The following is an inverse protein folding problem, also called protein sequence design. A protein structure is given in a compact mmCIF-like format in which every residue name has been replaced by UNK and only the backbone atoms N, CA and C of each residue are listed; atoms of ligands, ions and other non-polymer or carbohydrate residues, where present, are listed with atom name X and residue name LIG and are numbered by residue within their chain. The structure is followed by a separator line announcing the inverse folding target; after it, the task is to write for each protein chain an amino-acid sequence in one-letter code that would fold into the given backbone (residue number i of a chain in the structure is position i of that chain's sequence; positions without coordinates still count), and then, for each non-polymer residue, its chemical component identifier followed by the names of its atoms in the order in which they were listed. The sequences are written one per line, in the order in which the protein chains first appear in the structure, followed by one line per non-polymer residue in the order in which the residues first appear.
data_IF_242140852907
#
_entry.id   IF_242140852907
#
_cell.length_a   1.000
_cell.length_b   1.000
_cell.length_c   1.000
_cell.angle_alpha   90.00
_cell.angle_beta   90.00
_cell.angle_gamma   90.00
#
_symmetry.space_group_name_H-M   'P 1'
#
loop_
_entity.id
_entity.type
_entity.pdbx_description
1 polymer ?
#
# COMPACT_ATOMS: atom_id res chain seq x y z
N UNK A 1 -49.36 -39.78 42.26
CA UNK A 1 -48.56 -38.90 42.10
C UNK A 1 -47.77 -38.86 40.46
N UNK A 2 -48.23 -37.97 39.92
CA UNK A 2 -47.86 -37.74 38.26
C UNK A 2 -46.65 -37.23 38.53
N UNK A 3 -45.85 -38.03 37.68
CA UNK A 3 -44.52 -37.42 37.36
C UNK A 3 -44.51 -36.28 36.17
N UNK A 4 -44.56 -34.84 36.35
CA UNK A 4 -44.51 -34.14 35.43
C UNK A 4 -43.11 -34.35 34.27
N UNK A 5 -43.10 -34.47 33.40
CA UNK A 5 -42.14 -34.39 32.44
C UNK A 5 -41.98 -32.95 31.72
N UNK A 6 -41.30 -32.56 32.24
CA UNK A 6 -40.54 -31.03 31.30
C UNK A 6 -40.27 -31.21 30.39
N UNK A 7 -41.08 -31.00 29.45
CA UNK A 7 -40.84 -30.52 27.84
C UNK A 7 -39.71 -29.54 27.61
N UNK A 8 -38.17 -30.29 27.39
CA UNK A 8 -37.75 -29.32 27.13
C UNK A 8 -37.46 -28.49 25.45
N UNK A 9 -37.56 -27.38 25.75
CA UNK A 9 -37.43 -26.65 24.81
C UNK A 9 -36.41 -26.76 23.73
N UNK A 10 -37.12 -27.36 22.67
CA UNK A 10 -36.38 -28.14 21.20
C UNK A 10 -35.67 -26.96 20.73
N UNK A 11 -33.96 -26.71 20.87
CA UNK A 11 -33.13 -26.54 20.23
C UNK A 11 -33.23 -26.76 18.81
N UNK A 12 -33.66 -26.06 18.06
CA UNK A 12 -33.41 -25.92 16.46
C UNK A 12 -32.26 -25.20 16.30
N UNK A 13 -31.32 -26.05 15.43
CA UNK A 13 -30.11 -25.18 14.91
C UNK A 13 -29.87 -24.95 13.08
N UNK A 14 -29.69 -24.30 12.57
CA UNK A 14 -28.73 -24.03 11.20
C UNK A 14 -28.23 -25.31 10.87
N UNK A 15 -27.79 -26.58 10.23
CA UNK A 15 -27.41 -27.33 9.62
C UNK A 15 -27.17 -27.43 8.24
N UNK A 16 -25.95 -28.31 7.97
CA UNK A 16 -25.63 -28.47 6.23
C UNK A 16 -26.09 -29.68 5.73
N UNK A 17 -26.98 -29.97 5.31
CA UNK A 17 -27.71 -31.72 4.16
C UNK A 17 -27.64 -31.51 2.94
N UNK A 18 -26.50 -32.40 2.42
CA UNK A 18 -26.65 -31.86 0.49
C UNK A 18 -26.02 -30.69 0.07
N UNK A 19 -25.69 -29.85 0.71
CA UNK A 19 -25.13 -28.06 0.07
C UNK A 19 -26.25 -27.30 0.61
N UNK A 20 -27.53 -27.98 0.78
CA UNK A 20 -28.39 -27.43 1.52
C UNK A 20 -28.44 -26.70 2.99
N UNK A 21 -29.43 -25.42 3.56
CA UNK A 21 -29.40 -25.20 4.78
C UNK A 21 -30.76 -25.74 5.39
N UNK A 22 -30.64 -26.46 6.49
CA UNK A 22 -31.68 -27.25 6.99
C UNK A 22 -31.33 -26.66 8.31
N UNK A 23 -33.10 -26.56 8.99
CA UNK A 23 -33.27 -26.39 10.16
C UNK A 23 -33.97 -27.79 11.18
N UNK A 24 -32.62 -28.08 11.52
CA UNK A 24 -32.91 -29.44 12.41
C UNK A 24 -32.87 -29.34 13.81
N UNK A 25 -33.78 -30.42 14.91
CA UNK A 25 -33.15 -30.34 15.92
C UNK A 25 -31.07 -30.63 15.99
N UNK A 26 -31.35 -30.20 17.27
CA UNK A 26 -29.63 -29.98 17.91
C UNK A 26 -29.18 -32.08 17.66
N UNK A 27 -29.84 -32.27 18.22
CA UNK A 27 -29.85 -33.93 18.93
C UNK A 27 -29.76 -35.12 17.44
N UNK A 28 -30.52 -34.55 16.71
CA UNK A 28 -30.66 -35.07 14.81
C UNK A 28 -29.04 -34.89 14.41
N UNK A 29 -29.28 -33.09 14.30
CA UNK A 29 -27.76 -33.01 13.63
C UNK A 29 -26.57 -33.46 14.26
N UNK A 30 -26.46 -33.81 15.40
CA UNK A 30 -25.05 -34.54 16.23
C UNK A 30 -25.54 -36.33 16.15
N UNK A 31 -26.50 -36.62 15.96
CA UNK A 31 -26.70 -38.32 15.49
C UNK A 31 -25.94 -38.41 14.02
N UNK A 32 -26.58 -37.87 13.07
CA UNK A 32 -26.18 -37.99 11.96
C UNK A 32 -24.78 -37.33 11.23
N UNK A 33 -24.00 -36.53 12.52
CA UNK A 33 -22.73 -35.84 12.28
C UNK A 33 -22.91 -34.80 11.19
N UNK A 34 -24.33 -34.12 10.84
CA UNK A 34 -24.06 -32.95 10.15
C UNK A 34 -23.54 -32.05 11.24
N UNK A 35 -23.01 -30.74 10.04
CA UNK A 35 -22.07 -29.29 10.06
C UNK A 35 -22.85 -28.42 10.68
N UNK A 36 -23.12 -28.21 11.95
CA UNK A 36 -23.84 -27.09 12.35
C UNK A 36 -23.46 -25.89 12.47
N UNK A 37 -24.38 -25.21 11.62
CA UNK A 37 -23.47 -23.47 11.61
C UNK A 37 -24.38 -22.61 12.96
N UNK A 38 -23.14 -21.70 13.96
CA UNK A 38 -23.71 -21.20 14.91
C UNK A 38 -23.11 -19.99 14.49
N UNK A 39 -23.95 -18.94 14.47
CA UNK A 39 -24.37 -17.72 14.76
C UNK A 39 -22.89 -17.06 15.56
N UNK A 40 -21.76 -16.40 14.99
CA UNK A 40 -20.96 -15.99 16.72
C UNK A 40 -21.86 -14.49 17.00
N UNK A 41 -21.81 -14.92 18.83
CA UNK A 41 -22.59 -14.09 19.24
C UNK A 41 -21.44 -12.64 19.63
N UNK A 42 -22.28 -11.84 19.09
CA UNK A 42 -21.54 -10.14 18.78
C UNK A 42 -20.90 -10.12 19.99
N UNK A 43 -21.34 -10.38 21.22
CA UNK A 43 -20.60 -9.78 22.59
C UNK A 43 -19.33 -10.62 22.50
N UNK A 44 -19.12 -12.15 21.66
CA UNK A 44 -18.13 -12.28 21.69
C UNK A 44 -16.91 -11.49 21.25
N UNK A 45 -17.23 -11.08 20.16
CA UNK A 45 -16.14 -10.09 19.03
C UNK A 45 -15.74 -8.36 19.93
N UNK A 46 -16.24 -7.92 20.45
CA UNK A 46 -16.12 -6.87 21.18
C UNK A 46 -15.02 -7.34 22.58
N UNK A 47 -14.89 -8.53 23.30
CA UNK A 47 -14.22 -8.67 24.31
C UNK A 47 -12.99 -9.70 24.03
N UNK A 48 -13.16 -9.82 22.53
CA UNK A 48 -11.68 -10.24 22.08
C UNK A 48 -11.08 -8.53 21.35
N UNK A 49 -11.40 -7.83 21.09
CA UNK A 49 -11.20 -6.84 20.72
C UNK A 49 -10.58 -5.65 21.85
N UNK A 50 -11.04 -5.99 22.93
CA UNK A 50 -10.67 -5.33 23.85
C UNK A 50 -9.74 -5.92 24.78
N UNK A 51 -9.39 -7.21 24.99
CA UNK A 51 -8.64 -7.81 25.96
C UNK A 51 -7.51 -8.44 25.12
N UNK A 52 -7.32 -8.21 23.89
CA UNK A 52 -5.85 -7.69 23.30
C UNK A 52 -4.90 -7.06 24.09
N UNK A 53 -3.85 -7.43 24.59
CA UNK A 53 -3.14 -6.40 25.04
C UNK A 53 -2.50 -5.21 23.72
N UNK A 54 -2.76 -4.14 24.24
CA UNK A 54 -2.57 -3.05 23.09
C UNK A 54 -0.67 -2.89 23.03
N UNK A 55 -0.44 -3.99 23.25
CA UNK A 55 1.38 -4.28 22.36
C UNK A 55 1.17 -4.63 21.43
N UNK A 56 1.39 -3.66 20.35
CA UNK A 56 2.00 -3.56 19.14
C UNK A 56 1.40 -2.16 18.30
N UNK A 57 0.82 -1.17 18.54
CA UNK A 57 0.34 0.06 17.70
C UNK A 57 1.69 0.67 17.71
N UNK A 58 3.01 1.03 18.66
CA UNK A 58 4.34 1.08 18.50
C UNK A 58 4.87 0.58 17.77
N UNK A 59 4.68 -0.55 17.29
CA UNK A 59 5.64 -1.44 16.36
C UNK A 59 5.23 -1.24 15.07
N UNK A 60 3.92 -1.02 14.84
CA UNK A 60 3.26 -0.60 13.55
C UNK A 60 3.76 0.90 12.63
N UNK A 61 3.84 1.86 14.18
CA UNK A 61 4.57 2.74 13.28
C UNK A 61 5.64 3.18 12.76
N UNK A 62 6.50 2.56 12.74
CA UNK A 62 7.66 2.35 12.16
C UNK A 62 7.99 1.78 10.45
N UNK A 63 7.00 1.11 10.61
CA UNK A 63 7.27 0.13 8.87
C UNK A 63 6.17 0.34 7.92
N UNK A 64 5.57 1.39 8.16
CA UNK A 64 4.76 2.22 7.32
C UNK A 64 4.88 3.95 6.86
N UNK A 65 5.92 4.53 6.38
CA UNK A 65 5.44 5.86 7.06
C UNK A 65 4.40 6.80 6.34
N UNK A 66 3.60 6.36 7.14
CA UNK A 66 2.08 7.25 7.47
C UNK A 66 1.69 7.53 8.83
N UNK A 67 2.73 9.14 9.07
CA UNK A 67 2.41 10.25 10.13
C UNK A 67 0.59 9.86 10.09
N UNK A 68 0.26 9.32 10.95
CA UNK A 68 -1.37 9.71 11.13
C UNK A 68 -1.13 10.98 12.13
N UNK A 69 -0.50 11.08 12.68
CA UNK A 69 0.11 12.55 13.46
C UNK A 69 -0.42 13.97 12.71
N UNK A 70 -0.63 13.42 11.40
CA UNK A 70 -0.42 14.98 10.62
C UNK A 70 -2.35 15.41 10.57
N UNK A 71 -2.13 16.65 10.69
CA UNK A 71 -3.92 17.18 10.47
C UNK A 71 -4.44 16.77 8.78
N UNK A 72 -5.45 16.79 8.40
CA UNK A 72 -5.78 16.59 7.09
C UNK A 72 -5.92 17.64 6.11
N UNK A 73 -5.20 19.23 6.88
CA UNK A 73 -4.76 20.16 5.90
C UNK A 73 -3.15 19.71 5.58
N UNK A 74 -2.42 18.96 6.16
CA UNK A 74 -0.88 18.88 5.35
C UNK A 74 -0.59 17.94 4.23
N UNK A 75 -2.12 16.92 3.95
CA UNK A 75 -1.92 16.72 2.80
C UNK A 75 -2.58 17.62 1.22
N UNK A 76 -2.79 18.69 2.18
CA UNK A 76 -3.23 19.88 1.07
C UNK A 76 -1.42 20.38 0.29
N UNK A 77 -1.14 20.67 1.47
CA UNK A 77 0.10 21.06 1.44
C UNK A 77 1.01 20.92 1.05
N UNK A 78 1.56 19.78 0.31
CA UNK A 78 2.91 18.82 0.04
C UNK A 78 2.63 18.82 -1.05
N UNK A 79 2.81 19.01 -2.54
CA UNK A 79 2.61 18.98 -3.78
C UNK A 79 3.40 17.87 -4.52
N UNK A 80 4.32 17.31 -3.55
CA UNK A 80 5.41 16.87 -3.84
C UNK A 80 5.20 15.37 -4.47
N UNK A 81 3.72 14.26 -4.24
CA UNK A 81 3.44 13.56 -4.86
C UNK A 81 3.11 13.64 -6.15
N UNK A 82 2.58 14.65 -6.79
CA UNK A 82 2.17 14.73 -8.16
C UNK A 82 3.10 14.29 -9.09
N UNK A 83 4.89 14.26 -8.49
CA UNK A 83 6.35 13.86 -9.46
C UNK A 83 6.13 12.68 -9.26
N UNK A 84 5.68 11.59 -8.48
CA UNK A 84 5.70 10.29 -8.59
C UNK A 84 4.66 9.43 -9.12
N UNK A 85 3.52 9.99 -9.62
CA UNK A 85 2.55 9.73 -10.27
C UNK A 85 3.10 9.58 -11.41
N UNK A 86 3.63 10.47 -12.47
CA UNK A 86 4.22 10.43 -13.85
C UNK A 86 4.91 9.47 -13.97
N UNK A 87 5.53 8.77 -13.31
CA UNK A 87 6.19 7.54 -13.51
C UNK A 87 5.24 6.25 -14.25
N UNK A 88 4.34 6.29 -12.68
CA UNK A 88 3.70 4.74 -12.59
C UNK A 88 2.31 5.54 -13.98
N UNK A 89 2.09 6.96 -14.70
CA UNK A 89 1.33 6.81 -15.64
C UNK A 89 2.15 6.25 -17.11
N UNK A 90 3.59 5.79 -17.01
CA UNK A 90 4.23 5.63 -18.33
C UNK A 90 4.24 3.96 -18.44
N UNK A 91 3.89 3.29 -16.76
CA UNK A 91 4.51 1.80 -16.75
C UNK A 91 2.99 1.25 -17.10
N UNK A 92 3.03 -0.04 -17.96
CA UNK A 92 2.13 -1.06 -18.30
C UNK A 92 1.14 -1.35 -17.53
N UNK A 93 0.17 -1.03 -17.38
CA UNK A 93 -1.01 -1.75 -16.13
C UNK A 93 -0.43 -2.85 -15.73
N UNK A 94 -0.52 -3.18 -14.29
CA UNK A 94 -0.49 -4.23 -13.58
C UNK A 94 1.07 -4.50 -13.77
N UNK A 95 2.10 -3.62 -13.97
CA UNK A 95 3.78 -4.04 -13.97
C UNK A 95 4.24 -4.79 -12.21
N UNK A 96 3.89 -4.47 -11.74
CA UNK A 96 3.87 -4.99 -9.98
C UNK A 96 3.67 -6.49 -10.44
N UNK A 97 2.68 -7.26 -11.07
CA UNK A 97 2.50 -8.50 -11.69
C UNK A 97 3.69 -9.50 -12.34
N UNK A 98 3.91 -8.27 -13.37
CA UNK A 98 4.58 -8.72 -14.66
C UNK A 98 5.78 -9.37 -14.07
N UNK A 99 6.47 -8.57 -13.21
CA UNK A 99 7.79 -8.37 -12.05
C UNK A 99 7.81 -9.67 -11.74
N UNK A 100 6.48 -9.81 -10.68
CA UNK A 100 6.73 -11.12 -9.62
C UNK A 100 6.67 -12.35 -10.51
N UNK A 101 5.76 -12.28 -11.40
CA UNK A 101 5.72 -13.56 -12.69
C UNK A 101 7.18 -13.87 -13.24
N UNK A 102 7.58 -12.97 -13.21
CA UNK A 102 8.93 -13.21 -14.22
C UNK A 102 9.86 -13.29 -13.29
N UNK A 103 9.85 -13.17 -12.26
CA UNK A 103 10.98 -13.13 -11.12
C UNK A 103 10.83 -14.54 -10.64
N UNK A 104 9.67 -15.44 -10.51
CA UNK A 104 9.22 -16.69 -9.99
C UNK A 104 9.57 -17.34 -11.28
N UNK A 105 9.07 -17.37 -12.58
CA UNK A 105 9.87 -18.04 -13.33
C UNK A 105 11.05 -18.20 -13.67
N UNK A 106 11.77 -17.43 -13.06
CA UNK A 106 13.67 -17.75 -13.40
C UNK A 106 13.43 -18.02 -11.92
N UNK A 107 12.72 -18.68 -10.69
CA UNK A 107 13.55 -18.81 -9.40
C UNK A 107 14.02 -18.25 -8.77
N UNK A 108 14.02 -16.91 -8.57
CA UNK A 108 14.59 -15.99 -8.05
C UNK A 108 13.67 -15.60 -6.78
N UNK A 109 14.62 -15.73 -5.34
CA UNK A 109 13.83 -15.04 -4.52
C UNK A 109 13.57 -13.39 -4.10
N UNK A 110 13.37 -13.15 -3.82
CA UNK A 110 12.95 -11.49 -3.25
C UNK A 110 14.75 -10.83 -2.77
N UNK A 111 15.39 -12.24 -1.77
CA UNK A 111 16.44 -11.87 -1.52
C UNK A 111 18.00 -11.33 -2.25
N UNK A 112 17.74 -12.47 -3.21
CA UNK A 112 18.73 -12.67 -3.96
C UNK A 112 18.13 -11.55 -5.95
N UNK A 113 17.07 -11.04 -5.96
CA UNK A 113 17.06 -10.35 -7.00
C UNK A 113 17.33 -9.13 -6.41
N UNK A 114 17.05 -8.91 -5.25
CA UNK A 114 17.44 -7.55 -4.35
C UNK A 114 19.10 -7.47 -4.28
N UNK A 115 19.66 -8.48 -3.95
CA UNK A 115 21.07 -8.62 -4.28
C UNK A 115 21.83 -8.48 -5.78
N UNK A 116 21.06 -8.68 -7.04
CA UNK A 116 21.24 -8.91 -8.10
C UNK A 116 20.96 -7.33 -8.52
N UNK A 117 19.98 -6.61 -7.83
CA UNK A 117 19.78 -5.14 -8.39
C UNK A 117 20.89 -4.02 -7.48
N UNK A 118 21.62 -4.83 -6.35
CA UNK A 118 22.23 -3.98 -5.28
C UNK A 118 21.43 -3.16 -4.55
N UNK A 119 20.08 -3.72 -4.17
CA UNK A 119 19.08 -2.68 -3.45
C UNK A 119 18.38 -3.44 -2.34
N UNK A 120 17.61 -2.84 -1.28
CA UNK A 120 17.22 -3.50 -0.32
C UNK A 120 15.55 -4.36 -0.60
N UNK A 121 15.95 -5.58 0.07
CA UNK A 121 14.50 -6.86 -0.12
C UNK A 121 13.45 -5.84 0.02
N UNK A 122 13.30 -4.78 0.80
CA UNK A 122 11.97 -3.84 1.13
C UNK A 122 11.78 -3.03 -0.29
N UNK A 123 12.27 -2.90 -0.63
CA UNK A 123 12.09 -1.94 -1.97
C UNK A 123 11.82 -2.85 -3.21
N UNK A 124 11.87 -4.08 -3.30
CA UNK A 124 11.44 -4.89 -4.34
C UNK A 124 10.37 -5.59 -3.97
N UNK A 125 9.97 -5.37 -2.58
CA UNK A 125 8.82 -5.96 -1.90
C UNK A 125 7.60 -4.74 -1.97
N UNK A 126 8.19 -3.81 -1.76
CA UNK A 126 7.13 -2.24 -2.04
C UNK A 126 7.07 -2.53 -3.61
N UNK A 127 7.97 -2.58 -5.04
CA UNK A 127 7.24 -2.83 -6.30
C UNK A 127 6.54 -3.60 -6.46
N UNK A 128 6.68 -5.06 -6.08
CA UNK A 128 5.86 -6.35 -6.40
C UNK A 128 4.68 -6.30 -5.87
N UNK A 129 4.28 -5.31 -4.58
CA UNK A 129 2.60 -4.66 -4.37
C UNK A 129 2.53 -3.42 -4.98
N UNK A 130 3.04 -3.02 -5.98
CA UNK A 130 2.95 -1.71 -6.73
C UNK A 130 2.97 -0.45 -5.84
N UNK A 131 3.94 -0.59 -5.03
CA UNK A 131 4.41 0.80 -4.62
C UNK A 131 5.88 1.26 -4.98
N UNK A 132 6.06 2.11 -5.76
CA UNK A 132 7.24 2.76 -6.12
C UNK A 132 7.90 3.77 -5.36
N UNK A 133 9.02 3.75 -4.38
CA UNK A 133 9.64 4.43 -4.10
C UNK A 133 10.72 5.58 -4.67
N UNK A 134 10.82 6.77 -3.56
CA UNK A 134 11.19 7.74 -4.79
C UNK A 134 12.27 7.60 -5.82
N UNK A 135 13.30 6.99 -6.00
CA UNK A 135 14.28 6.53 -6.78
C UNK A 135 13.99 5.56 -7.74
N UNK A 136 12.78 5.69 -8.05
CA UNK A 136 11.63 4.57 -9.17
C UNK A 136 12.12 4.03 -10.60
N UNK A 137 12.61 5.59 -11.28
CA UNK A 137 13.20 5.21 -12.66
C UNK A 137 14.17 4.46 -12.36
N UNK A 138 15.77 4.37 -11.84
CA UNK A 138 16.73 3.65 -11.84
C UNK A 138 16.13 2.12 -11.57
N UNK A 139 15.25 2.19 -10.60
CA UNK A 139 14.84 1.08 -10.16
C UNK A 139 14.47 0.14 -11.01
N UNK A 140 13.34 0.36 -11.26
CA UNK A 140 12.67 -0.15 -12.44
C UNK A 140 13.53 -0.70 -14.22
N UNK A 141 14.45 0.49 -14.46
CA UNK A 141 15.50 0.04 -15.92
C UNK A 141 16.30 -0.83 -14.98
N UNK A 142 16.79 -0.97 -13.88
CA UNK A 142 17.76 -1.84 -13.34
C UNK A 142 16.77 -3.51 -13.39
N UNK A 143 15.91 -3.17 -12.92
CA UNK A 143 14.54 -4.51 -13.07
C UNK A 143 14.13 -5.35 -14.56
N UNK A 144 14.80 -4.15 -15.34
CA UNK A 144 13.95 -4.63 -16.85
C UNK A 144 15.28 -5.08 -17.30
N UNK A 145 16.32 -4.50 -17.01
CA UNK A 145 17.74 -5.05 -17.10
C UNK A 145 17.71 -6.71 -17.01
N UNK A 146 17.81 -6.70 -15.72
CA UNK A 146 17.99 -8.00 -15.23
C UNK A 146 17.17 -9.32 -15.41
N UNK A 147 15.89 -8.86 -15.69
CA UNK A 147 14.81 -9.80 -15.73
C UNK A 147 14.42 -10.05 -17.20
N UNK A 148 15.32 -9.04 -18.24
CA UNK A 148 14.88 -9.21 -19.72
C UNK A 148 13.51 -8.59 -19.87
N UNK A 149 12.73 -7.47 -18.95
CA UNK A 149 11.32 -7.83 -19.52
C UNK A 149 11.02 -6.07 -19.99
N UNK A 150 9.74 -5.88 -20.84
CA UNK A 150 9.62 -4.48 -21.10
C UNK A 150 8.55 -4.15 -20.09
N UNK A 151 8.74 -3.17 -19.25
CA UNK A 151 7.55 -2.96 -18.32
C UNK A 151 6.71 -0.95 -18.98
N UNK A 152 7.29 -0.85 -20.19
CA UNK A 152 6.81 0.59 -20.42
C UNK A 152 5.40 0.27 -21.36
N UNK A 153 4.78 1.34 -21.18
CA UNK A 153 3.53 1.56 -22.48
C UNK A 153 3.84 1.73 -23.53
N UNK A 154 4.47 2.54 -23.61
CA UNK A 154 5.34 3.20 -25.62
C UNK A 154 6.29 1.86 -25.96
N UNK A 155 6.31 0.87 -25.60
CA UNK A 155 7.40 -0.53 -26.18
C UNK A 155 8.80 -0.13 -26.32
N UNK A 156 9.24 1.23 -26.01
CA UNK A 156 10.51 1.82 -26.19
C UNK A 156 11.45 1.25 -24.86
N UNK A 157 12.73 0.89 -25.77
CA UNK A 157 13.54 0.14 -24.63
C UNK A 157 14.11 1.01 -23.69
N UNK A 158 14.34 0.85 -22.39
CA UNK A 158 15.28 2.57 -21.53
C UNK A 158 17.09 1.68 -22.33
N UNK A 159 17.49 2.21 -23.42
CA UNK A 159 18.98 2.53 -23.94
C UNK A 159 19.33 3.35 -22.26
N UNK A 160 20.62 3.09 -21.71
CA UNK A 160 21.05 3.83 -20.74
C UNK A 160 21.08 5.28 -21.06
N UNK A 161 21.69 5.13 -22.15
CA UNK A 161 21.89 6.62 -23.26
C UNK A 161 20.61 7.70 -22.75
N UNK A 162 18.82 7.46 -22.56
CA UNK A 162 17.87 7.91 -22.61
C UNK A 162 17.60 8.42 -21.41
N UNK A 163 18.05 7.38 -19.91
CA UNK A 163 18.40 7.76 -18.74
C UNK A 163 19.18 8.58 -18.80
N UNK A 164 20.19 9.04 -19.08
CA UNK A 164 21.38 9.86 -19.34
C UNK A 164 20.91 11.41 -19.39
N UNK A 165 20.36 11.57 -20.76
CA UNK A 165 19.17 12.26 -21.04
C UNK A 165 18.39 13.24 -20.19
N UNK A 166 17.56 11.97 -19.44
CA UNK A 166 16.32 12.51 -18.76
C UNK A 166 16.54 13.16 -17.31
N UNK A 167 17.75 12.49 -16.92
CA UNK A 167 18.27 12.82 -15.78
C UNK A 167 18.83 14.24 -15.44
N UNK A 168 19.79 14.32 -16.83
CA UNK A 168 20.32 15.87 -16.81
C UNK A 168 19.16 16.44 -17.15
N UNK A 169 18.92 16.70 -17.90
CA UNK A 169 17.38 17.60 -18.12
C UNK A 169 16.68 17.74 -16.76
N UNK A 170 16.43 16.68 -15.87
CA UNK A 170 15.75 17.08 -15.13
C UNK A 170 16.31 18.01 -13.89
N UNK A 171 17.44 17.50 -13.86
CA UNK A 171 18.49 18.85 -13.03
C UNK A 171 19.01 19.59 -13.01
N UNK A 172 18.73 19.94 -14.94
CA UNK A 172 18.59 21.21 -15.73
C UNK A 172 17.31 22.01 -15.20
N UNK A 173 16.04 21.67 -14.86
CA UNK A 173 15.41 22.06 -14.58
C UNK A 173 15.18 22.53 -13.27
N UNK A 174 15.33 21.31 -12.48
CA UNK A 174 15.99 21.95 -10.78
C UNK A 174 16.47 22.96 -10.56
N UNK A 175 17.92 23.09 -10.98
CA UNK A 175 18.52 24.50 -11.40
C UNK A 175 18.20 25.73 -11.16
N UNK A 176 17.46 25.82 -12.59
CA UNK A 176 16.26 26.87 -13.04
C UNK A 176 15.42 27.46 -11.87
N UNK A 177 14.65 26.75 -11.92
CA UNK A 177 13.62 26.64 -10.70
C UNK A 177 14.33 27.49 -9.31
N UNK A 178 15.35 26.69 -8.12
CA UNK A 178 16.32 27.42 -7.72
C UNK A 178 16.90 28.56 -7.87
N UNK A 179 17.32 28.96 -9.28
CA UNK A 179 17.74 30.21 -9.69
C UNK A 179 16.91 31.21 -9.83
N UNK A 180 15.70 30.95 -10.17
CA UNK A 180 14.31 31.73 -10.01
C UNK A 180 13.93 31.82 -8.49
N UNK A 181 13.81 31.38 -7.95
CA UNK A 181 13.87 31.87 -6.47
C UNK A 181 14.45 32.36 -5.60
N UNK A 182 16.04 32.42 -5.94
CA UNK A 182 16.78 33.50 -5.40
C UNK A 182 16.64 34.58 -5.71
N UNK A 183 16.24 34.87 -7.07
CA UNK A 183 16.09 35.95 -7.53
C UNK A 183 15.11 36.82 -6.97
N UNK A 184 14.31 35.76 -7.12
CA UNK A 184 12.68 36.37 -6.56
C UNK A 184 12.87 36.90 -4.78
N UNK A 185 13.26 36.55 -3.84
CA UNK A 185 13.88 36.50 -2.36
C UNK A 185 14.54 38.11 -2.57
N UNK A 186 15.84 38.03 -3.83
CA UNK A 186 16.64 39.47 -3.90
C UNK A 186 15.97 40.49 -4.00
N UNK A 187 14.69 40.61 -4.47
CA UNK A 187 13.80 41.89 -4.47
C UNK A 187 12.61 42.20 -3.83
N UNK A 188 12.74 41.55 -2.57
CA UNK A 188 11.22 42.39 -1.68
C UNK A 188 12.16 43.34 -0.57
N UNK A 189 13.51 43.04 -1.04
CA UNK A 189 14.02 44.14 0.22
C UNK A 189 14.55 45.49 -0.38
N UNK A 190 14.41 46.07 -1.54
CA UNK A 190 14.31 47.63 -1.36
C UNK A 190 12.63 48.32 -1.68
N UNK A 191 12.69 49.51 -1.12
CA UNK A 191 11.48 50.40 -1.19
C UNK A 191 10.14 50.22 -0.34
N UNK A 192 10.58 50.81 1.09
CA UNK A 192 9.06 51.32 1.28
C UNK A 192 9.54 52.32 2.10
N UNK A 193 10.06 53.62 1.39
CA UNK A 193 10.27 55.51 1.98
C UNK A 193 8.62 56.05 2.38
N UNK A 194 9.00 55.72 3.58
CA UNK A 194 6.99 55.99 4.57
C UNK A 194 7.71 57.83 4.38
N UNK A 195 6.80 58.88 3.39
CA UNK A 195 7.06 59.84 3.37
C UNK A 195 6.19 60.26 4.79
N UNK A 196 6.59 61.14 5.82
CA UNK A 196 5.68 61.43 7.02
C UNK A 196 5.58 62.72 6.26
N UNK A 197 3.93 62.64 5.75
CA UNK A 197 3.35 64.31 6.19
C UNK A 197 3.34 64.59 7.32
N UNK A 198 4.12 66.05 7.12
CA UNK A 198 4.05 66.71 8.52
C UNK A 198 2.71 67.80 8.25
N UNK A 199 1.93 68.12 9.49
CA UNK A 199 0.39 68.96 9.95
C UNK A 199 0.74 69.68 10.60
#
# INVERSE_FOLDING_TARGET
MSEYMVVGEDNFVEALEDGKIVRVREDYARREGLPIIRKPRIYQLHERLSSQPKQSKEVLSRKAGCDYTKPLLDYLKNPDEWKSEQVMSELVDNFHWIIKLERRKRGLTRKQLAKLLGESEDAIKLIENGVLPSKDFVLINKIQQVLGINLRKDGKDFSEEITKKILEERQEKEREENAKEINASELVDDEIEILEEEE
#
